data_IF_326067989838
#
_entry.id   IF_326067989838
#
_cell.length_a   1.000
_cell.length_b   1.000
_cell.length_c   1.000
_cell.angle_alpha   90.00
_cell.angle_beta   90.00
_cell.angle_gamma   90.00
#
_symmetry.space_group_name_H-M   'P 1'
#
loop_
_entity.id
_entity.type
_entity.pdbx_description
1 polymer ?
#
# COMPACT_ATOMS: atom_id res chain seq x y z
N UNK A 1 -15.34 -22.13 31.70
CA UNK A 1 -14.70 -21.06 31.82
C UNK A 1 -13.19 -21.76 31.67
N UNK A 2 -12.89 -21.64 30.75
CA UNK A 2 -11.32 -22.12 30.15
C UNK A 2 -11.59 -21.43 28.29
N UNK A 3 -11.41 -20.39 28.24
CA UNK A 3 -11.31 -19.45 27.30
C UNK A 3 -9.91 -19.50 26.23
N UNK A 4 -9.56 -20.38 25.52
CA UNK A 4 -8.30 -20.32 24.67
C UNK A 4 -7.65 -19.51 24.62
N UNK A 5 -6.60 -19.86 25.41
CA UNK A 5 -5.15 -19.20 25.72
C UNK A 5 -4.20 -19.59 24.34
N UNK A 6 -4.60 -19.21 23.34
CA UNK A 6 -3.91 -20.01 21.70
C UNK A 6 -3.92 -19.41 20.98
N UNK A 7 -5.25 -18.14 20.74
CA UNK A 7 -5.40 -17.58 19.98
C UNK A 7 -4.38 -16.13 19.95
N UNK A 8 -3.83 -15.70 20.84
CA UNK A 8 -2.72 -14.91 21.08
C UNK A 8 -1.24 -14.39 20.27
N UNK A 9 -1.53 -15.72 19.70
CA UNK A 9 -0.40 -15.95 18.40
C UNK A 9 -0.19 -16.01 17.22
N UNK A 10 -1.36 -15.99 16.63
CA UNK A 10 -1.80 -16.81 15.42
C UNK A 10 -1.97 -15.80 14.08
N UNK A 11 -0.70 -15.87 13.82
CA UNK A 11 -0.88 -14.69 12.37
C UNK A 11 -1.88 -14.71 11.35
N UNK A 12 -2.67 -16.10 11.22
CA UNK A 12 -3.74 -16.60 10.27
C UNK A 12 -4.83 -15.18 10.84
N UNK A 13 -5.08 -14.81 11.40
CA UNK A 13 -6.47 -13.29 11.65
C UNK A 13 -5.83 -12.41 10.88
N UNK A 14 -4.22 -11.83 11.24
CA UNK A 14 -4.22 -10.82 10.38
C UNK A 14 -4.45 -10.89 9.21
N UNK A 15 -4.45 -12.38 8.31
CA UNK A 15 -4.43 -12.47 7.05
C UNK A 15 -5.86 -12.91 6.33
N UNK A 16 -6.76 -13.48 7.30
CA UNK A 16 -8.16 -13.25 7.49
C UNK A 16 -8.59 -11.64 7.31
N UNK A 17 -8.22 -11.21 7.94
CA UNK A 17 -8.15 -9.49 7.73
C UNK A 17 -8.22 -9.04 6.64
N UNK A 18 -7.11 -9.62 6.35
CA UNK A 18 -6.67 -8.56 5.11
C UNK A 18 -7.09 -9.19 4.04
N UNK A 19 -8.17 -10.59 3.84
CA UNK A 19 -8.54 -10.87 2.97
C UNK A 19 -10.10 -10.32 2.93
N UNK A 20 -10.90 -9.95 3.87
CA UNK A 20 -12.04 -9.58 4.07
C UNK A 20 -11.95 -8.09 3.65
N UNK A 21 -10.92 -7.29 3.97
CA UNK A 21 -11.07 -5.95 3.32
C UNK A 21 -10.56 -6.18 2.03
N UNK A 22 -9.86 -6.92 1.32
CA UNK A 22 -9.51 -7.12 -0.27
C UNK A 22 -10.92 -7.66 -0.64
N UNK A 23 -11.83 -8.13 -0.42
CA UNK A 23 -13.19 -8.57 -0.66
C UNK A 23 -14.07 -7.50 -0.64
N UNK A 24 -14.14 -6.58 0.34
CA UNK A 24 -15.25 -5.98 0.29
C UNK A 24 -14.52 -4.17 -0.65
N UNK A 25 -12.77 -3.71 -0.47
CA UNK A 25 -12.65 -2.65 -1.21
C UNK A 25 -12.02 -3.47 -2.30
N UNK A 26 -11.79 -4.30 -2.60
CA UNK A 26 -11.49 -4.88 -4.21
C UNK A 26 -9.61 -5.15 -4.18
N UNK A 27 -9.01 -5.36 -4.61
CA UNK A 27 -7.55 -6.36 -4.92
C UNK A 27 -7.13 -5.09 -5.32
N UNK A 28 -7.52 -3.76 -6.27
CA UNK A 28 -7.26 -2.48 -6.51
C UNK A 28 -6.69 -1.49 -5.73
N UNK A 29 -7.89 -1.06 -4.70
CA UNK A 29 -8.38 0.01 -4.12
C UNK A 29 -7.01 -0.16 -3.12
N UNK A 30 -7.05 -1.35 -2.48
CA UNK A 30 -5.66 -1.22 -0.83
C UNK A 30 -4.42 -0.77 -1.65
N UNK A 31 -3.62 -1.14 -2.41
CA UNK A 31 -2.60 -0.48 -3.06
C UNK A 31 -2.75 0.90 -3.38
N UNK A 32 -3.90 1.36 -4.37
CA UNK A 32 -3.85 2.97 -4.71
C UNK A 32 -4.43 3.61 -3.27
N UNK A 33 -4.80 3.39 -1.93
CA UNK A 33 -4.88 4.52 -1.21
C UNK A 33 -3.82 3.93 -0.20
N UNK A 34 -2.79 3.19 0.14
CA UNK A 34 -1.77 3.29 0.87
C UNK A 34 -0.72 3.57 -0.03
N UNK A 35 -0.82 4.05 -1.52
CA UNK A 35 0.28 4.93 -2.85
C UNK A 35 -0.59 6.24 -2.12
N UNK A 36 -1.35 6.62 -2.50
CA UNK A 36 -1.70 7.84 -2.01
C UNK A 36 -1.44 8.52 -0.61
N UNK A 37 -1.64 8.15 0.49
CA UNK A 37 -1.55 7.91 1.83
C UNK A 37 -0.25 7.84 2.22
N UNK A 38 0.85 7.27 1.59
CA UNK A 38 2.53 7.04 1.54
C UNK A 38 2.74 7.93 1.20
N UNK A 39 2.60 8.78 0.21
CA UNK A 39 3.10 10.02 -0.60
C UNK A 39 2.51 11.15 0.06
N UNK A 40 1.75 10.97 0.91
CA UNK A 40 0.96 12.42 1.79
C UNK A 40 2.40 12.55 3.09
N UNK A 41 1.83 11.12 3.47
CA UNK A 41 3.45 10.99 4.71
C UNK A 41 4.95 10.93 4.35
N UNK A 42 4.79 10.62 3.00
CA UNK A 42 6.51 10.85 2.43
C UNK A 42 6.69 12.51 2.56
N UNK A 43 6.00 13.66 2.00
CA UNK A 43 6.01 14.82 2.01
C UNK A 43 6.35 15.39 3.18
N UNK A 44 5.44 15.02 4.08
CA UNK A 44 5.53 15.58 5.57
C UNK A 44 6.85 15.12 6.39
N UNK A 45 7.07 13.60 6.15
CA UNK A 45 8.06 13.44 6.66
C UNK A 45 9.57 13.62 6.22
N UNK A 46 9.61 14.39 4.95
CA UNK A 46 10.88 15.18 4.15
C UNK A 46 10.62 16.49 4.62
N UNK A 47 9.45 17.43 4.74
CA UNK A 47 9.90 18.82 5.35
C UNK A 47 9.94 18.93 6.84
N UNK A 48 9.76 17.65 7.52
CA UNK A 48 10.37 17.63 8.92
C UNK A 48 11.51 17.23 9.18
N UNK A 49 11.85 16.60 8.26
CA UNK A 49 13.55 16.25 8.28
C UNK A 49 14.44 16.76 7.84
N UNK A 50 14.04 18.14 7.24
CA UNK A 50 14.87 19.55 6.44
C UNK A 50 15.13 20.40 8.11
N UNK A 51 13.71 20.00 8.52
CA UNK A 51 14.44 20.97 9.56
C UNK A 51 15.04 19.97 11.31
N UNK A 52 15.03 19.00 10.73
CA UNK A 52 16.11 18.09 12.05
C UNK A 52 17.46 17.87 11.74
N UNK A 53 18.52 18.15 12.21
CA UNK A 53 19.87 18.06 12.10
C UNK A 53 19.91 16.61 11.42
N UNK A 54 20.55 16.31 10.56
CA UNK A 54 20.94 15.23 9.43
C UNK A 54 21.54 14.13 10.10
N UNK A 55 20.60 13.46 10.58
CA UNK A 55 21.11 12.08 10.51
C UNK A 55 20.13 10.68 9.91
N UNK A 56 20.31 9.80 9.43
CA UNK A 56 19.91 9.01 8.86
C UNK A 56 19.30 8.45 7.36
N UNK A 57 20.05 8.50 6.64
CA UNK A 57 19.62 7.82 4.90
C UNK A 57 18.75 6.76 5.27
N UNK A 58 17.94 6.79 4.55
CA UNK A 58 17.61 5.35 3.43
C UNK A 58 15.43 4.87 3.72
N UNK A 59 15.58 5.81 2.44
CA UNK A 59 13.80 5.78 1.86
C UNK A 59 14.11 5.26 0.13
N UNK A 60 14.87 4.33 0.40
CA UNK A 60 14.81 3.39 -1.24
C UNK A 60 13.35 3.76 -1.89
N UNK A 61 13.41 4.13 -2.77
CA UNK A 61 12.32 4.52 -3.76
C UNK A 61 12.32 2.86 -4.97
N UNK A 62 11.19 2.21 -4.39
CA UNK A 62 10.71 1.17 -6.00
C UNK A 62 9.81 0.69 -5.86
N UNK A 63 8.58 0.76 -6.19
CA UNK A 63 7.59 0.29 -7.44
C UNK A 63 6.81 1.35 -7.52
N UNK A 64 7.07 1.84 -9.13
CA UNK A 64 6.30 2.30 -9.69
C UNK A 64 6.64 1.93 -11.07
N UNK A 65 6.58 0.82 -11.38
CA UNK A 65 5.97 -0.08 -13.09
C UNK A 65 4.79 -0.87 -13.45
N UNK A 66 3.67 -0.72 -13.72
CA UNK A 66 2.78 -1.03 -14.30
C UNK A 66 2.66 -0.07 -15.84
N UNK A 67 2.80 0.65 -16.59
CA UNK A 67 2.04 0.96 -17.84
C UNK A 67 2.21 -0.29 -18.39
N UNK A 68 1.05 -0.62 -18.18
CA UNK A 68 0.31 -1.93 -19.14
C UNK A 68 -1.17 -1.41 -19.41
N UNK A 69 -0.31 -0.76 -21.02
CA UNK A 69 -1.23 -0.16 -22.36
C UNK A 69 -2.52 -1.10 -22.27
N UNK A 70 -3.67 -0.51 -22.28
CA UNK A 70 -4.71 -0.59 -23.44
C UNK A 70 -5.24 0.45 -23.82
N UNK A 71 -4.59 0.97 -24.60
CA UNK A 71 -4.62 1.77 -26.05
C UNK A 71 -5.92 1.04 -26.80
N UNK A 72 -7.26 0.84 -26.65
CA UNK A 72 -7.92 0.29 -27.27
C UNK A 72 -8.53 1.18 -28.78
N UNK A 73 -7.12 1.26 -29.56
CA UNK A 73 -7.12 1.89 -31.38
C UNK A 73 -8.26 1.96 -31.85
N UNK A 74 -8.92 2.79 -31.87
CA UNK A 74 -10.35 3.19 -33.13
C UNK A 74 -9.53 2.70 -34.24
N UNK A 75 -9.75 1.29 -34.86
CA UNK A 75 -9.19 1.21 -36.37
C UNK A 75 -10.27 1.70 -36.75
N UNK A 76 -10.31 3.17 -37.18
CA UNK A 76 -10.99 4.03 -38.45
C UNK A 76 -9.85 4.57 -39.32
N UNK A 77 -10.37 4.12 -40.99
CA UNK A 77 -9.57 4.94 -41.63
C UNK A 77 -8.56 3.80 -42.75
N UNK A 78 -8.99 3.11 -43.63
CA UNK A 78 -8.66 3.38 -45.01
C UNK A 78 -9.72 1.96 -45.82
#
# INVERSE_FOLDING_TARGET
MLIHPLFWNQPWTWVIILLVVLVLFGATRLPALSKSLGQSIKIFRNEVKSDAPKTDGTATSESDEAPKAADSAPTDKS
#
